data_IF_674526479355
#
_entry.id   IF_674526479355
#
_cell.length_a   1.000
_cell.length_b   1.000
_cell.length_c   1.000
_cell.angle_alpha   90.00
_cell.angle_beta   90.00
_cell.angle_gamma   90.00
#
_symmetry.space_group_name_H-M   'P 1'
#
loop_
_entity.id
_entity.type
_entity.pdbx_description
1 polymer ?
#
# COMPACT_ATOMS: atom_id res chain seq x y z
N UNK A 1 14.40 -32.56 34.36
CA UNK A 1 13.50 -32.87 33.75
C UNK A 1 12.98 -31.55 32.76
N UNK A 2 13.39 -31.45 31.19
CA UNK A 2 12.72 -30.69 30.37
C UNK A 2 11.67 -31.29 29.56
N UNK A 3 10.34 -30.70 29.99
CA UNK A 3 9.40 -31.97 28.82
C UNK A 3 9.67 -30.68 27.39
N UNK A 4 10.04 -31.83 26.60
CA UNK A 4 10.14 -31.42 24.85
C UNK A 4 8.57 -31.15 24.26
N UNK A 5 8.85 -29.72 23.85
CA UNK A 5 7.26 -29.46 23.46
C UNK A 5 7.29 -29.86 21.98
N UNK A 6 6.99 -31.11 21.55
CA UNK A 6 7.11 -31.49 20.21
C UNK A 6 5.88 -31.67 19.04
N UNK A 7 5.47 -30.04 19.48
CA UNK A 7 4.14 -29.97 18.54
C UNK A 7 3.88 -29.01 17.82
N UNK A 8 5.06 -28.87 16.93
CA UNK A 8 5.47 -28.11 16.03
C UNK A 8 6.01 -27.90 14.62
N UNK A 9 5.88 -29.50 14.08
CA UNK A 9 5.89 -30.34 12.93
C UNK A 9 3.92 -30.76 12.76
N UNK A 10 3.61 -29.67 11.81
CA UNK A 10 2.16 -29.75 11.04
C UNK A 10 2.77 -29.33 9.85
N UNK A 11 3.33 -30.18 8.92
CA UNK A 11 2.74 -29.45 7.55
C UNK A 11 2.54 -28.72 6.91
N UNK A 12 3.58 -27.95 6.65
CA UNK A 12 3.11 -26.85 5.51
C UNK A 12 3.31 -27.12 4.13
N UNK A 13 1.97 -27.50 3.70
CA UNK A 13 1.57 -27.23 2.37
C UNK A 13 0.96 -26.19 2.07
N UNK A 14 1.50 -25.42 1.76
CA UNK A 14 1.06 -23.91 1.55
C UNK A 14 0.94 -23.47 0.26
N UNK A 15 -0.72 -23.27 -0.46
CA UNK A 15 -0.44 -22.84 -1.69
C UNK A 15 -0.34 -21.29 -1.63
N UNK A 16 0.42 -20.78 -2.74
CA UNK A 16 1.65 -20.02 -3.82
C UNK A 16 0.23 -18.68 -3.39
N UNK A 17 -0.66 -18.58 -3.02
CA UNK A 17 -1.52 -16.93 -3.05
C UNK A 17 -0.47 -15.77 -2.20
N UNK A 18 0.49 -15.33 -2.65
CA UNK A 18 0.61 -14.03 -2.16
C UNK A 18 -0.28 -12.88 -2.54
N UNK A 19 -0.40 -11.91 -2.23
CA UNK A 19 -0.61 -10.07 -1.93
C UNK A 19 -1.83 -9.89 -2.88
N UNK A 20 -2.95 -10.55 -3.04
CA UNK A 20 -3.88 -9.52 -3.79
C UNK A 20 -4.72 -9.63 -2.97
N UNK A 21 -5.52 -8.38 -3.10
CA UNK A 21 -6.82 -8.04 -1.79
C UNK A 21 -7.62 -8.79 -2.05
N UNK A 22 -7.64 -9.28 -2.72
CA UNK A 22 -9.32 -10.06 -3.74
C UNK A 22 -9.89 -10.73 -2.84
N UNK A 23 -9.17 -11.62 -1.76
CA UNK A 23 -9.79 -12.43 -0.66
C UNK A 23 -10.60 -11.34 0.53
N UNK A 24 -11.52 -10.63 0.33
CA UNK A 24 -12.10 -9.93 1.32
C UNK A 24 -13.79 -10.97 1.10
N UNK A 25 -14.21 -11.80 2.13
CA UNK A 25 -15.52 -12.56 2.36
C UNK A 25 -16.05 -11.37 1.88
N UNK A 26 -17.37 -11.51 0.83
CA UNK A 26 -17.97 -11.00 0.81
C UNK A 26 -19.47 -10.24 2.28
N UNK A 27 -18.82 -9.18 2.53
CA UNK A 27 -20.04 -8.40 3.42
C UNK A 27 -20.99 -8.65 3.29
N UNK A 28 -21.95 -9.24 3.94
CA UNK A 28 -23.84 -9.60 3.85
C UNK A 28 -23.68 -8.15 3.70
N UNK A 29 -24.13 -7.10 2.57
CA UNK A 29 -24.74 -6.18 2.85
C UNK A 29 -26.42 -6.32 3.61
N UNK A 30 -26.47 -6.06 4.44
CA UNK A 30 -27.77 -5.60 5.03
C UNK A 30 -28.19 -4.61 4.57
N UNK A 31 -29.00 -4.73 3.58
CA UNK A 31 -30.16 -3.65 2.59
C UNK A 31 -30.90 -3.06 3.83
N UNK A 32 -30.22 -1.69 4.60
CA UNK A 32 -31.79 -1.06 5.48
C UNK A 32 -31.81 0.12 3.95
N UNK A 33 -32.91 -0.16 3.91
CA UNK A 33 -33.42 0.63 2.68
C UNK A 33 -33.64 2.44 3.82
N UNK A 34 -32.57 3.39 3.10
CA UNK A 34 -32.82 4.40 3.78
C UNK A 34 -32.30 5.27 2.28
N UNK A 35 -33.10 5.85 1.65
CA UNK A 35 -32.60 6.96 0.84
C UNK A 35 -31.85 7.75 0.80
N UNK A 36 -30.64 7.70 1.40
CA UNK A 36 -29.23 8.89 1.37
C UNK A 36 -29.62 8.92 -0.29
N UNK A 37 -29.06 10.70 -0.65
CA UNK A 37 -28.65 11.05 -1.82
C UNK A 37 -27.22 10.11 -1.88
N UNK A 38 -27.28 9.35 -3.22
CA UNK A 38 -25.81 8.48 -3.32
C UNK A 38 -24.97 10.14 -3.79
N UNK A 39 -23.96 10.37 -3.24
CA UNK A 39 -23.15 11.06 -3.36
C UNK A 39 -22.27 10.63 -4.33
N UNK A 40 -22.75 10.75 -5.28
CA UNK A 40 -21.84 10.41 -6.79
C UNK A 40 -20.44 9.98 -6.44
N UNK A 41 -19.46 8.50 -6.45
CA UNK A 41 -18.35 8.58 -5.56
C UNK A 41 -17.68 9.14 -6.99
N UNK A 42 -16.45 9.89 -6.74
CA UNK A 42 -15.27 10.62 -7.74
C UNK A 42 -14.42 9.81 -7.72
N UNK A 43 -14.23 9.49 -8.83
CA UNK A 43 -12.73 8.44 -8.73
C UNK A 43 -11.79 9.04 -9.67
N UNK A 44 -10.31 8.72 -9.05
CA UNK A 44 -9.02 9.18 -9.45
C UNK A 44 -9.22 9.57 -10.74
N UNK A 45 -9.66 9.17 -12.06
CA UNK A 45 -9.69 9.25 -13.44
C UNK A 45 -10.39 10.67 -13.79
N UNK A 46 -11.69 10.54 -12.95
CA UNK A 46 -12.78 11.99 -13.02
C UNK A 46 -12.29 12.80 -12.50
N UNK A 47 -11.32 12.76 -11.12
CA UNK A 47 -10.66 13.96 -10.34
C UNK A 47 -9.54 14.53 -11.53
N UNK A 48 -8.62 13.95 -11.96
CA UNK A 48 -7.29 14.32 -12.99
C UNK A 48 -8.17 15.42 -14.15
N UNK A 49 -9.23 14.85 -14.37
CA UNK A 49 -9.87 15.61 -15.63
C UNK A 49 -9.72 17.33 -15.65
N UNK A 50 -10.10 17.22 -13.71
CA UNK A 50 -10.34 18.43 -12.98
C UNK A 50 -8.83 19.77 -13.05
N UNK A 51 -7.73 18.62 -12.67
CA UNK A 51 -6.45 19.13 -12.60
C UNK A 51 -5.42 19.43 -13.97
N UNK A 52 -4.98 20.55 -13.65
CA UNK A 52 -4.24 21.35 -14.72
C UNK A 52 -2.69 21.31 -14.55
N UNK A 53 -1.88 21.28 -15.51
CA UNK A 53 -0.79 21.22 -14.93
C UNK A 53 -0.05 22.43 -14.01
N UNK A 54 -0.39 23.50 -14.08
CA UNK A 54 0.18 24.78 -13.46
C UNK A 54 -0.44 24.65 -11.64
N UNK A 55 -1.31 23.87 -11.65
CA UNK A 55 -2.24 23.87 -10.38
C UNK A 55 -0.86 22.57 -9.77
N UNK A 56 -1.04 21.04 -10.48
CA UNK A 56 -0.71 20.42 -9.96
C UNK A 56 1.25 20.31 -9.89
N UNK A 57 1.82 21.12 -10.53
CA UNK A 57 2.98 21.74 -10.18
C UNK A 57 3.25 22.26 -8.99
N UNK A 58 2.04 23.31 -8.73
CA UNK A 58 2.20 24.17 -6.99
C UNK A 58 2.27 23.45 -6.08
N UNK A 59 1.38 21.86 -6.26
CA UNK A 59 0.98 21.27 -5.20
C UNK A 59 2.05 20.42 -5.28
N UNK A 60 2.44 19.94 -6.03
CA UNK A 60 3.91 19.02 -5.97
C UNK A 60 4.93 19.55 -5.31
N UNK A 61 5.36 21.28 -5.30
CA UNK A 61 6.08 22.09 -5.14
C UNK A 61 5.63 22.06 -3.49
N UNK A 62 4.63 22.54 -3.02
CA UNK A 62 4.20 22.45 -2.10
C UNK A 62 4.50 20.77 -0.58
N UNK A 63 4.30 20.12 -0.92
CA UNK A 63 4.20 19.13 -0.27
C UNK A 63 5.85 18.21 -0.54
N UNK A 64 5.89 18.15 -2.21
CA UNK A 64 7.02 18.11 -2.15
C UNK A 64 8.60 18.51 -3.10
N UNK A 65 8.95 19.53 -2.21
CA UNK A 65 9.91 20.70 -2.48
C UNK A 65 11.56 19.90 -2.94
N UNK A 66 11.61 18.99 -2.97
CA UNK A 66 12.57 18.06 -3.47
C UNK A 66 12.71 17.29 -4.68
N UNK A 67 11.49 17.58 -4.84
CA UNK A 67 10.68 17.07 -6.41
C UNK A 67 10.84 17.67 -7.70
N UNK A 68 11.54 18.70 -7.35
CA UNK A 68 11.56 19.79 -8.36
C UNK A 68 12.64 19.62 -9.27
N UNK A 69 13.28 18.84 -9.62
CA UNK A 69 14.39 18.62 -10.76
C UNK A 69 13.56 17.58 -11.83
N UNK A 70 12.42 17.10 -11.29
CA UNK A 70 11.56 15.56 -11.90
C UNK A 70 10.52 16.60 -12.46
N UNK A 71 9.92 17.96 -12.65
CA UNK A 71 8.80 18.52 -13.28
C UNK A 71 8.59 17.86 -14.83
N UNK A 72 9.23 17.68 -15.39
CA UNK A 72 9.04 17.48 -16.99
C UNK A 72 8.45 15.61 -17.37
N UNK A 73 8.45 15.14 -16.14
CA UNK A 73 8.64 13.87 -15.81
C UNK A 73 7.13 13.33 -14.99
N UNK A 74 6.85 14.86 -13.98
CA UNK A 74 5.39 14.45 -13.60
C UNK A 74 4.48 15.19 -14.73
N UNK A 75 5.12 16.12 -15.18
CA UNK A 75 3.80 16.48 -16.65
C UNK A 75 3.79 15.25 -17.51
N UNK A 76 4.73 14.58 -18.21
CA UNK A 76 4.43 13.39 -18.75
C UNK A 76 3.16 12.27 -18.30
N UNK A 77 3.67 11.53 -16.95
CA UNK A 77 2.75 11.29 -15.81
C UNK A 77 1.33 11.36 -15.93
N UNK A 78 1.16 12.67 -15.97
CA UNK A 78 0.05 13.35 -15.77
C UNK A 78 -0.60 13.30 -17.70
N UNK A 79 0.09 13.70 -18.09
CA UNK A 79 -0.68 13.53 -19.69
C UNK A 79 -0.85 12.13 -20.06
N UNK A 80 0.41 11.21 -19.68
CA UNK A 80 -0.45 9.74 -20.01
C UNK A 80 -1.30 8.84 -19.24
N UNK A 81 -1.29 9.91 -17.54
CA UNK A 81 -2.63 9.30 -17.09
C UNK A 81 -3.76 9.42 -17.75
N UNK A 82 -4.10 10.54 -18.08
CA UNK A 82 -5.24 11.32 -18.84
C UNK A 82 -5.83 10.50 -20.18
N UNK A 83 -4.56 9.73 -20.88
CA UNK A 83 -5.23 8.76 -22.56
C UNK A 83 -4.98 7.47 -21.43
N UNK A 84 -4.87 7.00 -20.33
CA UNK A 84 -5.21 5.67 -19.75
C UNK A 84 -6.99 5.29 -19.88
N UNK A 85 -7.27 4.42 -20.22
CA UNK A 85 -8.52 3.59 -19.39
C UNK A 85 -8.90 3.05 -18.18
N UNK A 86 -9.43 3.60 -17.21
CA UNK A 86 -9.59 2.84 -15.79
C UNK A 86 -9.57 1.69 -16.03
N UNK A 87 -9.55 0.47 -15.30
CA UNK A 87 -9.55 -0.66 -15.06
C UNK A 87 -10.97 -0.68 -13.44
N UNK A 88 -11.52 -1.19 -13.65
CA UNK A 88 -12.37 -1.52 -12.34
C UNK A 88 -11.64 -1.93 -10.66
N UNK A 89 -11.76 -0.87 -9.62
CA UNK A 89 -10.86 -1.64 -8.37
C UNK A 89 -12.07 -1.50 -7.41
N UNK A 90 -11.95 -2.27 -6.24
CA UNK A 90 -12.63 -2.43 -4.95
C UNK A 90 -11.85 -1.48 -4.46
N UNK A 91 -10.73 -0.79 -4.29
CA UNK A 91 -9.86 -0.27 -3.39
C UNK A 91 -10.53 1.46 -3.31
N UNK A 92 -10.84 1.76 -2.60
CA UNK A 92 -11.17 3.49 -2.55
C UNK A 92 -9.20 4.20 -2.15
N UNK A 93 -8.99 5.61 -2.55
CA UNK A 93 -8.04 6.13 -2.24
C UNK A 93 -8.23 6.76 -0.75
N UNK A 94 -7.59 6.95 0.59
CA UNK A 94 -7.48 7.41 1.20
C UNK A 94 -5.66 8.58 1.20
N UNK A 95 -5.98 9.86 1.74
CA UNK A 95 -4.75 10.68 2.64
C UNK A 95 -5.08 10.48 3.71
N UNK A 96 -4.28 10.50 4.50
CA UNK A 96 -4.03 10.34 5.96
C UNK A 96 -3.36 11.04 6.15
N UNK A 97 -2.65 11.35 7.56
CA UNK A 97 -1.31 11.80 8.39
C UNK A 97 -1.39 10.57 9.20
N UNK A 98 -0.16 10.80 9.15
CA UNK A 98 0.93 9.39 10.01
C UNK A 98 1.90 9.94 10.80
N UNK A 99 2.77 8.91 11.28
CA UNK A 99 4.09 9.39 12.06
C UNK A 99 5.14 8.35 12.19
N UNK A 100 6.05 8.56 12.11
CA UNK A 100 7.83 7.54 11.94
C UNK A 100 7.83 7.43 13.48
N UNK A 101 7.35 6.54 14.04
CA UNK A 101 7.16 6.12 15.24
C UNK A 101 9.00 5.83 15.46
N UNK A 102 9.60 7.04 16.57
CA UNK A 102 11.08 5.97 17.02
C UNK A 102 12.15 6.99 15.62
N UNK A 103 11.80 7.96 14.61
CA UNK A 103 12.37 8.47 13.67
C UNK A 103 12.39 9.74 14.20
N UNK A 104 11.01 10.84 13.82
CA UNK A 104 10.60 11.92 14.33
C UNK A 104 8.97 12.08 14.44
N UNK A 105 9.10 13.39 15.38
CA UNK A 105 7.44 13.43 15.32
C UNK A 105 6.65 14.30 14.59
N UNK A 106 7.22 14.15 14.03
CA UNK A 106 6.59 14.76 12.43
C UNK A 106 5.32 14.36 11.88
N UNK A 107 4.64 14.72 12.14
CA UNK A 107 3.35 14.22 10.94
C UNK A 107 3.44 14.42 9.49
N UNK A 108 3.04 12.95 8.59
CA UNK A 108 3.46 13.29 6.92
C UNK A 108 2.54 12.46 6.43
N UNK A 109 1.83 13.12 4.78
CA UNK A 109 1.13 12.58 4.20
C UNK A 109 0.83 10.93 3.79
N UNK A 110 0.13 10.39 3.95
CA UNK A 110 0.74 9.11 3.34
C UNK A 110 -0.90 8.62 2.90
N UNK A 111 -0.50 8.29 1.02
CA UNK A 111 -1.35 7.34 0.36
C UNK A 111 -2.01 5.99 0.35
N UNK A 112 -2.54 5.63 1.31
CA UNK A 112 -3.34 4.42 1.49
C UNK A 112 -4.79 3.97 0.14
N UNK A 113 -4.27 2.65 0.40
CA UNK A 113 -5.66 2.07 -0.23
C UNK A 113 -6.67 1.45 0.80
N UNK A 114 -8.10 1.39 0.47
CA UNK A 114 -8.91 0.74 1.61
C UNK A 114 -9.73 0.13 0.52
N UNK A 115 -10.53 -1.08 1.18
CA UNK A 115 -11.39 -2.05 0.62
C UNK A 115 -12.47 -2.47 1.20
N UNK A 116 -12.62 -2.05 2.32
CA UNK A 116 -13.54 -3.14 3.65
C UNK A 116 -13.53 -4.14 4.33
N UNK A 117 -11.76 -4.24 4.28
CA UNK A 117 -11.59 -5.73 4.46
C UNK A 117 -10.86 -5.30 6.10
N UNK A 118 -11.04 -6.09 7.11
CA UNK A 118 -10.29 -5.52 9.16
C UNK A 118 -8.99 -6.31 8.56
N UNK A 119 -8.16 -5.43 9.28
CA UNK A 119 -6.69 -6.57 9.75
C UNK A 119 -7.09 -8.03 10.37
N UNK A 120 -7.90 -8.34 10.90
CA UNK A 120 -8.56 -9.49 11.55
C UNK A 120 -8.60 -10.59 10.61
N UNK A 121 -9.11 -10.64 9.62
CA UNK A 121 -9.56 -10.88 8.23
C UNK A 121 -8.37 -11.46 7.29
N UNK A 122 -7.56 -10.76 7.23
CA UNK A 122 -5.97 -11.03 6.62
C UNK A 122 -5.31 -12.51 7.27
N UNK A 123 -4.61 -12.53 6.25
CA UNK A 123 -3.92 -14.19 6.09
C UNK A 123 -2.57 -13.89 7.25
N UNK A 124 -2.25 -12.99 7.38
CA UNK A 124 -0.48 -12.78 8.10
C UNK A 124 -1.35 -11.95 9.30
N UNK A 125 -2.25 -11.76 9.57
CA UNK A 125 -2.58 -11.15 10.91
C UNK A 125 -1.95 -12.16 12.29
N UNK A 126 -2.15 -12.93 12.17
CA UNK A 126 -1.14 -13.96 13.26
C UNK A 126 -0.38 -13.77 13.24
N UNK A 127 0.71 -13.32 12.54
CA UNK A 127 1.97 -12.36 12.96
C UNK A 127 2.70 -11.20 13.18
N UNK A 128 0.65 -10.35 13.21
CA UNK A 128 1.46 -9.11 14.24
C UNK A 128 1.29 -9.26 15.20
N UNK A 129 1.29 -8.41 16.17
CA UNK A 129 1.78 -8.32 17.80
C UNK A 129 0.38 -7.69 18.53
N UNK A 130 -0.49 -8.34 17.73
CA UNK A 130 -1.88 -7.64 18.14
C UNK A 130 -3.10 -8.75 18.01
N UNK A 131 -3.79 -8.59 19.32
CA UNK A 131 -4.80 -9.60 19.71
C UNK A 131 -5.85 -9.40 19.30
N UNK A 132 -7.12 -10.15 19.13
CA UNK A 132 -8.27 -9.84 18.38
C UNK A 132 -9.32 -8.97 18.64
N UNK A 133 -8.89 -9.08 20.26
CA UNK A 133 -9.73 -8.30 20.76
C UNK A 133 -9.18 -6.23 20.89
N UNK A 134 -7.85 -6.34 19.92
CA UNK A 134 -7.87 -4.50 20.06
C UNK A 134 -8.86 -4.15 19.06
N UNK A 135 -8.69 -2.59 19.03
CA UNK A 135 -9.12 -1.26 18.27
C UNK A 135 -8.20 -1.90 16.62
N UNK A 136 -7.01 -2.77 16.45
CA UNK A 136 -6.26 -2.67 15.14
C UNK A 136 -6.67 -4.13 14.59
N UNK A 137 -7.35 -5.25 15.07
CA UNK A 137 -7.99 -5.87 14.73
C UNK A 137 -9.31 -5.59 13.95
N UNK A 138 -9.82 -4.76 14.75
CA UNK A 138 -11.04 -4.51 13.80
C UNK A 138 -11.19 -3.26 13.06
N UNK A 139 -10.06 -2.46 12.75
CA UNK A 139 -9.55 -1.27 11.84
C UNK A 139 -9.21 -2.20 10.38
N UNK A 140 -9.90 -1.43 9.10
CA UNK A 140 -9.98 -1.55 8.13
C UNK A 140 -8.26 -1.48 8.28
N UNK A 141 -7.95 -2.36 6.85
CA UNK A 141 -6.69 -2.21 6.48
C UNK A 141 -5.85 -1.58 5.66
N UNK A 142 -4.71 -0.98 5.82
CA UNK A 142 -4.29 0.10 5.17
C UNK A 142 -3.30 -0.74 3.77
N UNK A 143 -3.59 -0.63 2.71
CA UNK A 143 -2.64 -1.05 1.56
C UNK A 143 -1.85 0.03 1.25
N UNK A 144 -0.73 -0.17 1.12
CA UNK A 144 0.10 0.16 -0.05
C UNK A 144 -0.28 0.33 -1.59
N UNK A 145 -0.03 1.45 -2.33
CA UNK A 145 -0.74 1.77 -4.04
C UNK A 145 0.47 2.02 -4.68
N UNK A 146 1.73 1.72 -4.02
CA UNK A 146 2.55 2.36 -5.63
C UNK A 146 3.22 1.05 -6.32
N UNK A 147 3.05 0.08 -6.17
CA UNK A 147 3.38 -0.66 -6.88
C UNK A 147 2.02 -1.13 -8.22
N UNK A 148 0.96 -0.59 -7.63
CA UNK A 148 -0.67 -1.09 -8.67
C UNK A 148 -0.27 -0.81 -10.10
N UNK A 149 -0.98 -1.34 -11.04
CA UNK A 149 -0.60 -0.23 -12.19
C UNK A 149 -1.56 0.92 -12.35
N UNK A 150 -1.26 1.57 -12.99
CA UNK A 150 -1.82 3.02 -12.97
C UNK A 150 -3.47 2.74 -13.39
N UNK A 151 -3.86 2.27 -14.62
CA UNK A 151 -5.04 1.75 -14.81
C UNK A 151 -5.93 1.45 -13.70
N UNK A 152 -5.50 0.99 -12.74
CA UNK A 152 -6.17 0.63 -11.54
C UNK A 152 -6.41 1.46 -10.41
N UNK A 153 -5.17 2.19 -10.16
CA UNK A 153 -5.51 3.66 -9.81
C UNK A 153 -6.21 4.62 -10.20
N UNK A 154 -6.71 4.96 -11.62
CA UNK A 154 -7.46 5.33 -11.88
C UNK A 154 -8.95 5.00 -12.01
N UNK A 155 -9.32 3.88 -11.77
CA UNK A 155 -10.45 2.84 -11.26
C UNK A 155 -10.69 3.68 -9.74
N UNK A 156 -9.75 3.47 -9.08
CA UNK A 156 -10.53 3.99 -7.73
C UNK A 156 -11.22 4.86 -7.46
N UNK A 157 -11.99 4.72 -6.53
CA UNK A 157 -12.82 6.03 -5.89
C UNK A 157 -11.76 6.67 -4.72
N UNK A 158 -12.47 8.23 -4.61
CA UNK A 158 -11.63 8.59 -3.67
C UNK A 158 -12.56 8.77 -2.40
N UNK A 159 -12.16 8.42 -1.01
CA UNK A 159 -12.97 8.11 -0.09
C UNK A 159 -12.93 9.60 0.32
N UNK A 160 -14.27 9.75 0.76
CA UNK A 160 -15.10 11.31 1.39
C UNK A 160 -14.12 12.36 2.32
N UNK A 161 -13.54 11.33 3.15
CA UNK A 161 -12.87 12.15 4.02
C UNK A 161 -11.32 12.47 3.49
N UNK A 162 -10.93 12.28 2.39
CA UNK A 162 -10.11 13.05 1.44
C UNK A 162 -10.33 14.17 0.40
N UNK A 163 -11.55 13.97 0.20
CA UNK A 163 -12.54 14.93 -0.68
C UNK A 163 -12.66 15.81 0.51
N UNK A 164 -13.12 15.88 1.93
CA UNK A 164 -13.43 16.80 2.11
C UNK A 164 -12.14 17.90 3.08
N UNK A 165 -11.05 17.35 2.78
CA UNK A 165 -9.58 17.67 3.47
C UNK A 165 -8.76 18.52 1.99
N UNK A 166 -8.88 17.74 1.41
CA UNK A 166 -7.66 18.09 0.21
C UNK A 166 -8.63 18.45 -0.89
N UNK A 167 -7.80 19.51 -2.13
CA UNK A 167 -8.21 19.91 -3.05
C UNK A 167 -7.82 18.74 -4.35
N UNK A 168 -8.94 18.68 -5.59
CA UNK A 168 -8.51 17.92 -6.57
C UNK A 168 -6.60 18.15 -6.89
N UNK A 169 -6.04 19.15 -6.94
CA UNK A 169 -4.72 19.30 -7.28
C UNK A 169 -3.94 18.86 -6.19
N UNK A 170 -4.25 18.45 -4.93
CA UNK A 170 -3.55 18.30 -3.63
C UNK A 170 -3.82 16.90 -3.89
N UNK A 171 -4.56 16.25 -3.62
CA UNK A 171 -5.21 14.91 -4.01
C UNK A 171 -4.14 14.19 -5.48
N UNK A 172 -4.18 15.02 -6.21
CA UNK A 172 -3.42 14.36 -7.60
C UNK A 172 -1.59 14.53 -7.53
N UNK A 173 -1.47 15.27 -6.42
CA UNK A 173 -0.06 15.34 -6.60
C UNK A 173 0.68 14.51 -5.51
N UNK A 174 -0.43 13.80 -4.07
CA UNK A 174 -0.40 12.74 -3.39
C UNK A 174 0.20 11.94 -4.42
N UNK A 175 -1.20 11.02 -4.96
CA UNK A 175 -1.06 10.02 -5.89
C UNK A 175 -0.05 9.86 -7.01
N UNK A 176 0.00 11.05 -7.46
CA UNK A 176 1.10 11.25 -8.80
C UNK A 176 2.49 10.64 -8.26
N UNK A 177 3.12 11.14 -6.74
CA UNK A 177 3.70 10.92 -6.15
C UNK A 177 4.31 9.93 -5.91
N UNK A 178 3.23 9.46 -5.60
CA UNK A 178 3.20 8.11 -5.12
C UNK A 178 3.18 6.66 -5.74
N UNK A 179 2.79 7.26 -7.24
CA UNK A 179 2.52 6.35 -8.32
C UNK A 179 3.94 6.12 -9.11
N UNK A 180 4.60 6.82 -9.06
CA UNK A 180 6.14 7.54 -9.23
C UNK A 180 7.16 6.80 -8.23
N UNK A 181 7.03 6.78 -6.90
CA UNK A 181 7.97 5.97 -5.93
C UNK A 181 9.09 5.44 -6.64
N UNK A 182 8.51 4.24 -7.16
CA UNK A 182 9.65 3.34 -8.52
C UNK A 182 10.16 3.45 -9.37
N UNK A 183 9.79 4.69 -9.87
CA UNK A 183 10.21 5.54 -11.51
C UNK A 183 9.28 6.04 -12.12
N UNK A 184 9.23 6.97 -12.88
CA UNK A 184 8.36 7.89 -13.81
C UNK A 184 7.62 7.22 -15.14
N UNK A 185 8.08 5.71 -15.28
CA UNK A 185 6.57 5.53 -15.95
C UNK A 185 6.43 3.65 -14.99
N UNK A 186 4.99 3.44 -15.94
CA UNK A 186 4.68 2.06 -15.16
C UNK A 186 5.52 1.14 -15.72
N UNK A 187 6.29 0.70 -16.69
CA UNK A 187 6.88 -0.33 -16.47
C UNK A 187 8.40 -0.73 -15.66
N UNK A 188 8.61 0.49 -15.16
CA UNK A 188 9.35 0.45 -14.18
C UNK A 188 9.04 0.09 -12.39
N UNK A 189 7.62 0.26 -12.37
CA UNK A 189 6.98 0.21 -11.14
C UNK A 189 6.54 -1.29 -11.57
N UNK A 190 6.25 -2.14 -12.45
CA UNK A 190 5.59 -3.30 -12.56
C UNK A 190 6.67 -4.06 -12.85
N UNK A 191 7.81 -3.91 -13.40
CA UNK A 191 9.44 -4.49 -13.11
C UNK A 191 9.66 -4.65 -11.99
N UNK A 192 9.33 -3.80 -10.66
CA UNK A 192 9.86 -3.65 -10.14
C UNK A 192 9.15 -4.87 -8.90
N UNK A 193 7.58 -4.65 -8.97
CA UNK A 193 6.75 -6.04 -8.63
C UNK A 193 7.16 -7.31 -9.39
N UNK A 194 7.49 -7.53 -10.43
CA UNK A 194 7.74 -8.54 -11.00
C UNK A 194 9.12 -9.57 -10.24
N UNK A 195 9.89 -8.10 -10.30
CA UNK A 195 11.50 -9.03 -9.80
C UNK A 195 11.34 -9.12 -7.80
N UNK A 196 10.06 -8.37 -7.22
CA UNK A 196 9.83 -9.06 -5.64
C UNK A 196 9.36 -9.97 -5.94
N UNK A 197 8.20 -10.64 -6.51
CA UNK A 197 7.52 -11.85 -6.81
C UNK A 197 8.44 -12.78 -7.09
N UNK A 198 9.63 -12.72 -8.04
CA UNK A 198 10.06 -13.63 -8.48
C UNK A 198 11.21 -14.16 -7.43
N UNK A 199 11.66 -12.99 -6.31
CA UNK A 199 12.60 -13.56 -5.10
C UNK A 199 11.67 -13.81 -4.24
N UNK A 200 10.81 -13.49 -3.59
CA UNK A 200 9.74 -14.67 -3.16
C UNK A 200 9.08 -15.76 -3.58
N UNK A 201 9.36 -15.99 -4.55
CA UNK A 201 8.86 -17.38 -5.47
C UNK A 201 10.08 -18.08 -5.13
N UNK A 202 11.29 -17.82 -5.49
CA UNK A 202 12.67 -18.41 -5.10
C UNK A 202 12.67 -18.65 -3.58
N UNK A 203 12.62 -18.01 -2.80
CA UNK A 203 12.84 -18.11 -1.15
C UNK A 203 11.77 -19.35 -0.98
N UNK A 204 10.15 -19.48 -1.51
CA UNK A 204 9.36 -20.10 -1.46
C UNK A 204 9.83 -21.62 -2.16
N UNK A 205 10.56 -22.19 -3.02
CA UNK A 205 11.34 -23.07 -3.71
C UNK A 205 12.22 -23.28 -2.96
N UNK A 206 12.84 -22.55 -2.28
CA UNK A 206 14.24 -23.11 -1.45
C UNK A 206 13.76 -24.17 -0.47
N UNK A 207 14.86 -25.16 -0.56
CA UNK A 207 15.16 -26.53 0.42
C UNK A 207 15.34 -26.08 1.35
N UNK A 208 15.38 -26.46 2.94
CA UNK A 208 15.68 -25.89 4.14
C UNK A 208 17.56 -26.11 3.83
N UNK A 209 18.16 -27.09 3.34
CA UNK A 209 19.44 -26.85 2.78
C UNK A 209 20.13 -25.67 2.64
N UNK A 210 19.32 -25.21 1.21
CA UNK A 210 19.05 -23.87 0.16
C UNK A 210 19.17 -22.52 1.45
N UNK A 211 17.92 -22.79 2.21
CA UNK A 211 18.17 -21.35 2.77
C UNK A 211 19.08 -21.75 4.72
N UNK A 212 19.31 -22.41 4.62
CA UNK A 212 20.47 -22.09 5.72
C UNK A 212 21.66 -22.13 4.91
N UNK A 213 22.35 -22.06 3.68
CA UNK A 213 23.17 -21.50 3.14
C UNK A 213 23.06 -20.28 2.53
N UNK A 214 21.90 -19.62 2.13
CA UNK A 214 21.67 -18.63 1.51
C UNK A 214 20.86 -17.90 2.23
N UNK A 215 20.00 -18.16 3.10
CA UNK A 215 19.46 -17.08 4.22
C UNK A 215 20.05 -16.52 5.10
N UNK A 216 20.32 -15.37 5.96
CA UNK A 216 20.45 -15.39 7.83
C UNK A 216 19.43 -15.26 8.66
N UNK A 217 19.18 -16.12 9.15
CA UNK A 217 18.23 -15.83 10.04
C UNK A 217 17.80 -14.66 10.95
N UNK A 218 16.58 -14.08 11.22
CA UNK A 218 16.10 -12.72 11.29
C UNK A 218 16.99 -12.51 12.87
N UNK A 219 16.65 -13.35 13.62
CA UNK A 219 17.23 -13.69 15.10
C UNK A 219 19.17 -12.76 14.96
N UNK A 220 19.79 -13.63 14.02
CA UNK A 220 20.90 -13.21 13.41
C UNK A 220 20.98 -11.93 13.20
N UNK A 221 20.40 -11.67 12.41
CA UNK A 221 20.31 -10.25 12.01
C UNK A 221 20.33 -9.59 12.71
N UNK A 222 19.30 -9.44 13.83
CA UNK A 222 18.52 -8.56 14.76
C UNK A 222 19.64 -7.93 16.06
N UNK A 223 19.89 -9.41 16.08
CA UNK A 223 21.18 -9.03 16.70
C UNK A 223 22.49 -8.28 16.70
N UNK A 224 22.95 -8.57 15.36
CA UNK A 224 23.98 -7.52 14.54
C UNK A 224 23.77 -5.98 14.70
N UNK A 225 22.13 -5.79 14.50
CA UNK A 225 21.83 -4.76 13.92
C UNK A 225 21.55 -3.73 15.74
N UNK A 226 21.65 -4.50 16.97
CA UNK A 226 20.89 -4.02 17.93
C UNK A 226 22.96 -3.98 18.80
N UNK A 227 23.18 -4.24 18.41
CA UNK A 227 24.82 -4.55 19.21
C UNK A 227 25.57 -3.02 18.61
N UNK A 228 25.17 -2.84 17.34
CA UNK A 228 25.90 -1.38 16.70
C UNK A 228 24.91 0.05 16.96
N UNK A 229 24.22 -0.21 17.94
CA UNK A 229 23.36 0.85 18.78
C UNK A 229 24.08 1.26 19.85
N UNK A 230 24.91 0.43 20.68
CA UNK A 230 25.67 0.57 22.02
C UNK A 230 27.23 0.93 21.86
N UNK A 231 27.25 1.48 20.59
CA UNK A 231 28.55 1.80 20.28
C UNK A 231 28.80 3.28 19.24
N UNK A 232 28.36 4.38 20.08
CA UNK A 232 28.62 5.62 20.31
C UNK A 232 28.71 6.51 21.26
#
# INVERSE_FOLDING_TARGET
MLRSNKALQQTLTRPAVWLLPNNCPPQTQLSFGLNAPEISAMTLAQLLTKVTWPHLKAAIVWAYPDAKDSFDAYRLVLAKLKQLQPAPSAMRIVITETFRQGIDDKAFLEVIGRNGCRNRDQQDFRYFEHTVDDGYADAETDWSLSLRPWEEWLGMEIDASTLDKFDSSEIAAHCIWDMTFHGFEQGQVQSTLAEIMHRADEIDAMSEEEREKHLVPADKVLSKLGKNQDAE
#
